data_IF_809036970920
#
_entry.id   IF_809036970920
#
_cell.length_a   1.000
_cell.length_b   1.000
_cell.length_c   1.000
_cell.angle_alpha   90.00
_cell.angle_beta   90.00
_cell.angle_gamma   90.00
#
_symmetry.space_group_name_H-M   'P 1'
#
loop_
_entity.id
_entity.type
_entity.pdbx_description
1 polymer ?
#
# COMPACT_ATOMS: atom_id res chain seq x y z
N UNK A 1 12.54 -2.85 11.69
CA UNK A 1 11.94 -4.06 12.09
C UNK A 1 11.05 -2.65 12.99
N UNK A 2 9.76 -2.01 12.39
CA UNK A 2 9.07 -1.00 13.47
C UNK A 2 8.13 -2.02 14.85
N UNK A 3 9.00 -2.29 15.69
CA UNK A 3 8.69 -2.71 17.22
C UNK A 3 7.95 -1.20 17.89
N UNK A 4 6.76 -1.20 17.61
CA UNK A 4 5.43 -0.04 18.19
C UNK A 4 5.43 -0.87 19.52
N UNK A 5 6.24 -0.63 20.59
CA UNK A 5 5.60 -1.19 21.83
C UNK A 5 5.20 -0.10 22.76
N UNK A 6 3.73 -0.37 23.09
CA UNK A 6 3.14 0.25 24.21
C UNK A 6 2.67 -0.99 24.87
N UNK A 7 3.60 -1.84 26.14
CA UNK A 7 2.71 -2.50 27.43
C UNK A 7 2.41 -3.59 26.72
N UNK A 8 3.13 -4.55 27.17
CA UNK A 8 3.07 -5.91 27.28
C UNK A 8 2.67 -6.98 25.89
N UNK A 9 1.97 -6.03 24.59
CA UNK A 9 1.56 -7.13 24.45
C UNK A 9 2.05 -5.94 22.69
N UNK A 10 2.96 -6.95 21.85
CA UNK A 10 3.41 -6.83 20.57
C UNK A 10 2.68 -7.62 19.53
N UNK A 11 2.72 -6.68 18.39
CA UNK A 11 2.51 -7.36 17.48
C UNK A 11 3.82 -8.49 16.83
N UNK A 12 3.71 -9.07 16.88
CA UNK A 12 4.20 -10.69 16.01
C UNK A 12 4.42 -10.26 14.37
N UNK A 13 5.38 -10.53 13.54
CA UNK A 13 5.41 -10.56 12.23
C UNK A 13 5.25 -12.41 12.39
N UNK A 14 4.35 -12.90 10.77
CA UNK A 14 3.92 -13.79 10.82
C UNK A 14 4.90 -14.60 9.76
N UNK A 15 4.92 -13.60 8.51
CA UNK A 15 6.18 -13.67 7.04
C UNK A 15 6.99 -12.51 7.01
N UNK A 16 8.18 -13.18 6.21
CA UNK A 16 8.74 -12.51 5.60
C UNK A 16 8.92 -11.38 4.53
N UNK A 17 7.51 -11.04 4.74
CA UNK A 17 6.85 -10.08 3.23
C UNK A 17 6.85 -10.99 2.08
N UNK A 18 5.59 -10.82 1.20
CA UNK A 18 5.67 -10.95 0.35
C UNK A 18 5.11 -9.94 -1.09
N UNK A 19 5.53 -10.29 -2.03
CA UNK A 19 5.25 -9.68 -2.97
C UNK A 19 3.87 -9.27 -3.76
N UNK A 20 3.74 -7.84 -3.72
CA UNK A 20 2.05 -7.84 -4.24
C UNK A 20 2.24 -7.52 -5.66
N UNK A 21 1.19 -8.26 -6.66
CA UNK A 21 1.72 -8.21 -8.43
C UNK A 21 0.17 -7.24 -8.30
N UNK A 22 0.46 -6.54 -9.83
CA UNK A 22 -0.61 -5.62 -10.73
C UNK A 22 -1.26 -6.84 -11.55
N UNK A 23 -2.05 -6.94 -12.30
CA UNK A 23 -2.97 -7.47 -13.56
C UNK A 23 -1.74 -7.82 -14.66
N UNK A 24 -0.27 -6.64 -15.01
CA UNK A 24 0.12 -7.24 -15.63
C UNK A 24 1.43 -8.45 -14.91
N UNK A 25 1.12 -8.28 -13.53
CA UNK A 25 2.07 -9.26 -12.57
C UNK A 25 3.60 -8.37 -12.69
N UNK A 26 3.45 -7.32 -13.20
CA UNK A 26 4.86 -6.29 -11.85
C UNK A 26 4.56 -6.15 -10.68
N UNK A 27 5.56 -6.38 -9.91
CA UNK A 27 5.53 -6.03 -8.64
C UNK A 27 5.07 -4.47 -8.03
N UNK A 28 4.26 -4.92 -7.58
CA UNK A 28 3.53 -3.17 -6.96
C UNK A 28 3.95 -2.85 -5.53
N UNK A 29 4.53 -3.57 -4.95
CA UNK A 29 4.66 -3.37 -3.30
C UNK A 29 5.16 -4.83 -2.75
N UNK A 30 4.71 -4.70 -1.13
CA UNK A 30 4.87 -5.42 -0.77
C UNK A 30 3.85 -5.81 0.39
N UNK A 31 3.68 -6.81 1.05
CA UNK A 31 2.27 -7.37 1.82
C UNK A 31 3.22 -7.90 3.30
N UNK A 32 2.94 -7.67 4.64
CA UNK A 32 3.48 -8.00 5.71
C UNK A 32 2.30 -8.54 6.60
N UNK A 33 2.47 -9.57 6.96
CA UNK A 33 1.47 -10.04 7.95
C UNK A 33 1.76 -10.07 9.12
N UNK A 34 1.69 -9.11 10.48
CA UNK A 34 1.51 -9.53 11.51
C UNK A 34 0.03 -10.03 12.62
N UNK A 35 0.27 -10.85 13.53
CA UNK A 35 -0.43 -11.25 14.69
C UNK A 35 -0.46 -10.68 16.17
N UNK A 36 -1.69 -10.46 16.52
CA UNK A 36 -1.62 -9.58 18.27
C UNK A 36 -2.34 -10.73 18.71
N UNK A 37 -1.99 -11.36 19.96
CA UNK A 37 -2.97 -12.25 20.55
C UNK A 37 -3.05 -11.42 21.99
N UNK A 38 -4.40 -11.46 21.99
CA UNK A 38 -5.21 -10.75 23.37
C UNK A 38 -6.05 -11.02 24.01
N UNK A 39 -5.68 -12.11 25.04
CA UNK A 39 -6.81 -13.39 26.04
C UNK A 39 -7.31 -14.11 24.71
N UNK A 40 -8.65 -14.40 24.44
CA UNK A 40 -9.40 -15.20 23.55
C UNK A 40 -9.67 -14.33 22.34
N UNK A 41 -8.68 -13.29 21.93
CA UNK A 41 -8.81 -12.66 20.53
C UNK A 41 -7.39 -13.07 20.06
N UNK A 42 -7.50 -12.94 18.67
CA UNK A 42 -6.29 -13.08 17.65
C UNK A 42 -6.61 -11.99 16.40
N UNK A 43 -5.72 -10.80 16.60
CA UNK A 43 -5.68 -9.86 15.85
C UNK A 43 -4.68 -10.05 14.75
N UNK A 44 -5.05 -9.81 13.31
CA UNK A 44 -4.09 -9.83 12.16
C UNK A 44 -4.13 -8.73 11.03
N UNK A 45 -3.05 -7.83 11.16
CA UNK A 45 -2.72 -7.07 10.49
C UNK A 45 -1.91 -7.49 9.49
N UNK A 46 -2.50 -7.35 8.31
CA UNK A 46 -1.70 -6.90 6.44
C UNK A 46 -1.04 -5.59 6.35
N UNK A 47 -0.09 -5.47 6.40
CA UNK A 47 0.63 -4.30 6.17
C UNK A 47 1.08 -4.15 4.68
N UNK A 48 0.72 -3.26 3.86
CA UNK A 48 0.85 -3.22 2.08
C UNK A 48 1.54 -1.46 2.09
N UNK A 49 2.47 -1.94 1.49
CA UNK A 49 3.81 -1.28 1.17
C UNK A 49 4.19 -0.95 -0.24
N UNK A 50 3.81 0.00 -0.88
CA UNK A 50 4.54 0.30 -2.76
C UNK A 50 5.90 0.44 -2.65
N UNK A 51 6.28 -0.31 -3.68
CA UNK A 51 7.80 -0.30 -3.97
C UNK A 51 8.40 0.78 -4.16
N UNK A 52 9.92 0.74 -3.96
CA UNK A 52 10.32 1.82 -4.31
C UNK A 52 10.15 2.73 -5.63
N UNK A 53 10.26 2.30 -6.60
CA UNK A 53 10.31 2.35 -7.88
C UNK A 53 9.02 3.34 -8.19
N UNK A 54 7.88 2.19 -7.79
CA UNK A 54 6.37 3.25 -7.86
C UNK A 54 6.06 4.63 -7.28
N UNK A 55 6.70 4.42 -5.52
CA UNK A 55 6.68 5.82 -4.41
C UNK A 55 7.56 6.55 -5.11
N UNK A 56 8.77 6.51 -6.08
CA UNK A 56 9.24 7.77 -6.69
C UNK A 56 9.08 8.03 -7.99
N UNK A 57 8.29 7.34 -8.66
CA UNK A 57 7.66 7.94 -9.70
C UNK A 57 6.28 8.54 -9.51
N UNK A 58 5.47 8.39 -8.22
CA UNK A 58 4.49 8.91 -7.83
C UNK A 58 4.81 10.36 -7.15
N UNK A 59 5.95 10.61 -6.67
CA UNK A 59 6.94 11.55 -6.18
C UNK A 59 7.25 12.56 -7.38
N UNK A 60 7.93 12.18 -8.36
CA UNK A 60 7.89 12.74 -9.24
C UNK A 60 6.59 13.31 -10.05
N UNK A 61 5.62 13.12 -9.94
CA UNK A 61 4.36 12.94 -10.58
C UNK A 61 3.94 14.11 -9.75
N UNK A 62 4.43 14.87 -8.45
CA UNK A 62 3.62 15.65 -7.17
C UNK A 62 2.42 14.84 -6.74
N UNK A 63 1.86 13.34 -7.19
CA UNK A 63 1.28 12.94 -6.16
C UNK A 63 1.60 12.45 -5.30
N UNK A 64 2.82 12.23 -4.18
CA UNK A 64 3.33 11.97 -3.03
C UNK A 64 4.19 13.20 -2.50
N UNK A 65 4.47 13.64 -1.80
CA UNK A 65 4.94 14.71 -0.92
C UNK A 65 6.10 13.73 -0.77
N UNK A 66 7.37 14.52 -0.25
CA UNK A 66 8.66 13.96 0.68
C UNK A 66 9.13 13.67 1.28
N UNK A 67 7.69 13.94 2.38
CA UNK A 67 8.55 13.64 3.77
C UNK A 67 7.27 12.56 4.49
N UNK A 68 6.09 11.95 3.71
CA UNK A 68 5.27 11.19 4.33
C UNK A 68 5.52 9.70 3.37
N UNK A 69 5.80 8.65 3.96
CA UNK A 69 5.65 7.18 3.98
C UNK A 69 4.35 6.00 4.08
N UNK A 70 3.41 6.61 3.73
CA UNK A 70 2.21 5.98 3.74
C UNK A 70 2.46 4.43 3.56
N UNK A 71 2.11 3.60 4.68
CA UNK A 71 1.20 2.30 4.44
C UNK A 71 -0.42 1.72 4.38
N UNK A 72 -0.84 0.95 3.73
CA UNK A 72 -2.13 0.79 4.10
C UNK A 72 -2.03 -0.87 5.00
N UNK A 73 -3.43 -0.96 6.10
CA UNK A 73 -3.24 -1.66 6.87
C UNK A 73 -4.40 -2.32 6.71
N UNK A 74 -4.53 -3.55 6.49
CA UNK A 74 -6.40 -4.74 7.00
C UNK A 74 -6.30 -4.93 8.43
N UNK A 75 -6.94 -4.71 9.40
CA UNK A 75 -6.88 -5.22 10.42
C UNK A 75 -8.12 -6.20 10.51
N UNK A 76 -8.08 -7.33 11.23
CA UNK A 76 -9.37 -8.25 11.62
C UNK A 76 -8.89 -8.69 12.71
N UNK A 77 -10.07 -9.06 13.36
CA UNK A 77 -10.62 -9.83 14.31
C UNK A 77 -10.84 -11.09 14.60
N UNK A 78 -10.83 -12.37 15.39
CA UNK A 78 -11.04 -12.91 15.40
C UNK A 78 -11.18 -13.85 16.94
N UNK A 79 -12.26 -14.27 17.13
CA UNK A 79 -12.17 -15.08 18.76
C UNK A 79 -11.29 -16.51 18.05
N UNK A 80 -10.25 -16.71 19.29
CA UNK A 80 -10.07 -18.01 19.25
C UNK A 80 -10.59 -19.51 19.36
N UNK A 81 -11.80 -19.15 18.32
CA UNK A 81 -11.68 -20.68 18.22
C UNK A 81 -11.06 -21.47 16.92
N UNK A 82 -10.88 -22.52 16.93
CA UNK A 82 -9.57 -23.11 16.63
C UNK A 82 -9.62 -23.51 15.14
N UNK A 83 -10.18 -22.09 14.42
CA UNK A 83 -9.70 -21.79 13.18
C UNK A 83 -9.64 -20.24 12.84
N UNK A 84 -8.29 -19.82 12.81
CA UNK A 84 -7.99 -18.79 12.45
C UNK A 84 -8.03 -18.69 10.67
N UNK A 85 -9.08 -18.15 10.37
CA UNK A 85 -9.25 -18.06 8.98
C UNK A 85 -8.72 -16.62 7.98
N UNK A 86 -7.52 -17.26 7.34
CA UNK A 86 -6.68 -16.15 7.03
C UNK A 86 -7.31 -15.93 5.46
N UNK A 87 -8.61 -14.54 5.56
CA UNK A 87 -9.15 -14.13 5.11
C UNK A 87 -8.50 -13.83 3.55
N UNK A 88 -9.19 -14.02 2.06
CA UNK A 88 -8.49 -13.35 0.94
C UNK A 88 -8.38 -12.08 1.01
N UNK A 89 -7.32 -11.56 0.27
CA UNK A 89 -7.21 -10.21 0.18
C UNK A 89 -7.11 -9.60 -0.99
N UNK A 90 -7.77 -10.25 -2.14
CA UNK A 90 -7.90 -9.53 -3.78
C UNK A 90 -8.46 -8.41 -3.84
N UNK A 91 -9.47 -8.14 -3.09
CA UNK A 91 -9.96 -6.61 -2.57
C UNK A 91 -9.36 -5.74 -2.87
N UNK A 92 -8.28 -5.73 -1.54
CA UNK A 92 -7.24 -4.85 -1.33
C UNK A 92 -6.17 -4.64 -2.20
N UNK A 93 -5.38 -5.51 -2.84
CA UNK A 93 -4.89 -5.45 -3.96
C UNK A 93 -5.17 -5.02 -5.51
N UNK A 94 -6.46 -5.14 -5.44
CA UNK A 94 -6.99 -4.83 -6.63
C UNK A 94 -7.55 -3.40 -6.41
N UNK A 95 -7.86 -2.57 -5.09
CA UNK A 95 -7.66 -1.61 -4.61
C UNK A 95 -6.62 -0.82 -4.99
N UNK A 96 -5.37 -1.60 -4.36
CA UNK A 96 -3.98 -0.98 -4.90
C UNK A 96 -3.68 -1.07 -6.48
N UNK A 97 -4.59 -1.42 -6.89
CA UNK A 97 -4.42 -1.48 -8.53
C UNK A 97 -4.66 -0.36 -9.45
N UNK A 98 -6.01 -0.52 -8.58
CA UNK A 98 -7.19 0.75 -9.70
C UNK A 98 -6.39 2.35 -8.68
N UNK A 99 -6.12 2.36 -7.66
CA UNK A 99 -5.36 3.70 -7.36
C UNK A 99 -3.94 4.14 -8.16
N UNK A 100 -3.31 3.25 -8.56
CA UNK A 100 -2.28 3.29 -8.91
C UNK A 100 -2.71 3.76 -10.72
N UNK A 101 -3.70 2.88 -11.41
CA UNK A 101 -4.47 3.02 -13.06
C UNK A 101 -5.01 4.55 -13.08
N UNK A 102 -5.75 4.85 -11.79
CA UNK A 102 -5.92 6.61 -11.60
C UNK A 102 -5.04 7.44 -11.63
N UNK A 103 -3.94 6.93 -10.86
CA UNK A 103 -2.43 8.08 -10.51
C UNK A 103 -2.07 8.09 -11.93
N UNK A 104 -2.17 7.25 -12.91
CA UNK A 104 -1.64 7.42 -14.58
C UNK A 104 -2.27 7.59 -15.60
N UNK A 105 -3.98 7.79 -15.31
CA UNK A 105 -4.69 8.64 -16.42
C UNK A 105 -4.96 10.31 -16.31
N UNK A 106 -5.16 10.61 -14.78
CA UNK A 106 -4.49 11.89 -14.37
C UNK A 106 -3.47 12.63 -14.93
N UNK A 107 -2.61 12.42 -16.35
CA UNK A 107 -2.03 13.04 -17.47
C UNK A 107 -2.14 12.97 -18.33
N UNK A 108 -3.18 12.18 -19.25
CA UNK A 108 -3.27 12.39 -21.04
C UNK A 108 -4.05 13.37 -21.24
N UNK A 109 -4.61 14.64 -20.10
CA UNK A 109 -5.27 16.12 -20.62
C UNK A 109 -4.19 16.89 -20.59
N UNK A 110 -3.18 17.42 -20.38
CA UNK A 110 -2.13 18.48 -20.45
C UNK A 110 -1.26 18.21 -21.59
N UNK A 111 -1.38 17.94 -22.77
CA UNK A 111 -0.81 18.17 -23.84
C UNK A 111 -1.23 18.69 -25.35
N UNK A 112 -2.02 19.76 -25.17
CA UNK A 112 -2.15 20.26 -26.43
C UNK A 112 -2.38 21.84 -25.81
N UNK A 113 -2.03 22.46 -26.19
CA UNK A 113 -2.40 24.58 -26.58
C UNK A 113 -1.27 24.72 -27.13
N UNK A 114 -0.81 25.07 -28.26
CA UNK A 114 -0.27 25.44 -29.34
C UNK A 114 0.66 26.98 -28.72
N UNK A 115 2.24 27.38 -28.77
CA UNK A 115 2.94 28.21 -28.56
C UNK A 115 2.39 29.02 -28.93
N UNK A 116 1.67 30.29 -28.68
CA UNK A 116 2.39 31.53 -29.15
C UNK A 116 3.43 32.25 -28.83
N UNK A 117 3.76 32.41 -30.34
CA UNK A 117 5.14 33.27 -30.25
C UNK A 117 4.73 35.20 -29.69
N UNK A 118 5.39 35.39 -29.00
CA UNK A 118 5.54 37.11 -29.19
C UNK A 118 6.66 37.55 -29.60
N UNK A 119 6.69 38.26 -30.57
CA UNK A 119 7.51 38.96 -30.89
C UNK A 119 7.71 40.22 -30.51
N UNK A 120 8.71 40.98 -29.84
CA UNK A 120 8.28 42.20 -28.83
C UNK A 120 9.24 43.00 -30.09
N UNK A 121 8.64 44.43 -30.17
CA UNK A 121 8.82 45.56 -31.08
C UNK A 121 9.54 46.87 -30.01
#
# INVERSE_FOLDING_TARGET
MVRTSTGELLWKGVDNSRPVYDRKKSVIGFKKTFRFEEKNHVWIMKEYRLCDKILKALRLRGHARHEEEFVVCRITRSVNSSQVIILSDHNVENFLDSLLISSSQCQETVESFPRYQFQEN
#
